data_IF_402385350575
#
_entry.id   IF_402385350575
#
_cell.length_a   1.000
_cell.length_b   1.000
_cell.length_c   1.000
_cell.angle_alpha   90.00
_cell.angle_beta   90.00
_cell.angle_gamma   90.00
#
_symmetry.space_group_name_H-M   'P 1'
#
loop_
_entity.id
_entity.type
_entity.pdbx_description
1 polymer ?
#
# COMPACT_ATOMS: atom_id res chain seq x y z
N UNK A 1 9.16 23.46 41.61
CA UNK A 1 9.00 22.90 40.70
C UNK A 1 8.56 21.57 39.95
N UNK A 2 8.14 20.63 40.61
CA UNK A 2 7.68 19.32 40.42
C UNK A 2 5.91 19.26 39.88
N UNK A 3 5.71 20.27 40.07
CA UNK A 3 4.41 20.43 39.31
C UNK A 3 3.94 20.27 38.30
N UNK A 4 4.88 21.39 37.60
CA UNK A 4 4.81 21.84 35.95
C UNK A 4 5.62 20.61 35.04
N UNK A 5 6.33 20.01 35.61
CA UNK A 5 7.19 18.54 35.09
C UNK A 5 6.07 17.33 34.66
N UNK A 6 5.29 17.93 35.83
CA UNK A 6 4.13 16.53 35.91
C UNK A 6 2.98 17.07 35.13
N UNK A 7 2.47 17.96 35.17
CA UNK A 7 1.70 19.05 33.97
C UNK A 7 2.18 18.95 32.71
N UNK A 8 3.30 19.00 32.10
CA UNK A 8 4.01 18.58 30.62
C UNK A 8 3.99 17.23 30.56
N UNK A 9 4.20 16.16 31.64
CA UNK A 9 3.94 14.96 31.11
C UNK A 9 2.43 14.54 30.74
N UNK A 10 1.68 15.07 31.48
CA UNK A 10 0.00 14.22 31.37
C UNK A 10 -0.15 14.88 30.02
N UNK A 11 0.12 16.62 30.14
CA UNK A 11 -0.34 17.23 28.66
C UNK A 11 0.78 16.29 27.60
N UNK A 12 1.40 15.80 27.18
CA UNK A 12 2.30 15.19 26.61
C UNK A 12 1.52 13.81 26.53
N UNK A 13 0.71 12.86 27.53
CA UNK A 13 -0.07 11.60 27.09
C UNK A 13 -1.03 12.25 26.39
N UNK A 14 -2.10 13.17 26.58
CA UNK A 14 -3.53 13.71 26.18
C UNK A 14 -3.09 13.60 25.21
N UNK A 15 -1.81 14.81 24.06
CA UNK A 15 -2.02 15.07 22.85
C UNK A 15 -1.44 13.73 22.18
N UNK A 16 -0.84 12.83 22.65
CA UNK A 16 -0.61 11.29 21.90
C UNK A 16 -1.87 10.47 22.14
N UNK A 17 -2.61 10.71 23.22
CA UNK A 17 -3.69 10.10 22.72
C UNK A 17 -4.61 10.47 21.81
N UNK A 18 -4.73 11.77 21.85
CA UNK A 18 -5.74 12.61 20.72
C UNK A 18 -5.09 12.25 19.80
N UNK A 19 -3.91 12.73 18.96
CA UNK A 19 -3.26 12.23 17.94
C UNK A 19 -3.73 10.37 17.19
N UNK A 20 -3.74 9.66 17.76
CA UNK A 20 -3.59 8.03 17.63
C UNK A 20 -5.29 7.83 17.03
N UNK A 21 -6.36 8.65 18.31
CA UNK A 21 -7.88 8.65 17.65
C UNK A 21 -7.78 9.11 16.92
N UNK A 22 -7.27 10.71 16.14
CA UNK A 22 -7.66 11.40 15.27
C UNK A 22 -6.77 10.25 13.82
N UNK A 23 -5.60 9.86 13.88
CA UNK A 23 -4.98 9.23 13.14
C UNK A 23 -6.24 7.74 12.75
N UNK A 24 -6.53 7.22 14.13
CA UNK A 24 -7.56 6.12 13.44
C UNK A 24 -8.98 6.12 12.96
N UNK A 25 -9.20 7.31 13.80
CA UNK A 25 -10.62 7.65 13.18
C UNK A 25 -10.28 8.49 11.38
N UNK A 26 -9.49 9.15 11.46
CA UNK A 26 -8.68 9.36 9.39
C UNK A 26 -8.76 8.79 8.57
N UNK A 27 -8.16 7.45 9.24
CA UNK A 27 -7.44 6.55 7.95
C UNK A 27 -7.74 5.00 8.55
N UNK A 28 -8.79 4.47 9.30
CA UNK A 28 -8.40 3.52 10.46
C UNK A 28 -7.37 2.20 9.60
N UNK A 29 -6.31 2.44 10.03
CA UNK A 29 -5.13 1.80 9.94
C UNK A 29 -5.09 0.58 9.97
N UNK A 30 -5.02 -0.26 8.83
CA UNK A 30 -5.11 -2.03 9.37
C UNK A 30 -3.48 -2.65 8.63
N UNK A 31 -2.58 -2.96 10.07
CA UNK A 31 -1.18 -3.55 9.33
C UNK A 31 -1.57 -5.42 9.84
N UNK A 32 -1.50 -6.13 8.55
CA UNK A 32 -1.48 -7.33 9.08
C UNK A 32 0.16 -7.61 8.53
N UNK A 33 0.79 -9.01 9.25
CA UNK A 33 2.21 -9.57 8.90
C UNK A 33 1.83 -10.57 9.27
N UNK A 34 1.97 -11.32 7.39
CA UNK A 34 2.12 -13.23 7.32
C UNK A 34 3.60 -13.12 7.32
N UNK A 35 3.65 -14.83 7.66
CA UNK A 35 5.20 -15.28 7.29
C UNK A 35 4.61 -16.70 6.65
N UNK A 36 4.71 -16.64 5.53
CA UNK A 36 4.23 -17.65 3.95
C UNK A 36 5.11 -18.37 3.87
N UNK A 37 5.39 -19.58 3.64
CA UNK A 37 6.33 -20.92 2.86
C UNK A 37 7.99 -19.98 2.48
N UNK A 38 8.25 -19.30 3.80
CA UNK A 38 9.31 -18.54 3.73
C UNK A 38 9.27 -17.29 3.61
N UNK A 39 8.49 -16.34 3.23
CA UNK A 39 8.37 -15.19 2.60
C UNK A 39 7.90 -14.54 3.99
N UNK A 40 8.30 -13.11 4.43
CA UNK A 40 7.47 -11.92 5.16
C UNK A 40 7.22 -11.28 4.61
N UNK A 41 5.66 -11.31 4.60
CA UNK A 41 4.73 -10.48 3.93
C UNK A 41 3.97 -9.30 5.02
N UNK A 42 4.19 -8.02 4.80
CA UNK A 42 3.41 -7.35 5.52
C UNK A 42 2.54 -6.32 4.74
N UNK A 43 1.51 -5.84 4.90
CA UNK A 43 0.79 -5.15 3.94
C UNK A 43 -0.02 -4.09 5.09
N UNK A 44 -0.31 -2.84 4.88
CA UNK A 44 -0.63 -1.72 5.81
C UNK A 44 -1.10 -0.79 4.87
N UNK A 45 -2.99 -1.07 5.51
CA UNK A 45 -4.00 -0.09 4.79
C UNK A 45 -4.13 1.03 5.69
N UNK A 46 -3.96 1.84 4.47
CA UNK A 46 -4.10 3.45 5.26
C UNK A 46 -5.32 4.51 4.22
N UNK A 47 -5.97 4.50 5.02
CA UNK A 47 -7.55 5.49 4.37
C UNK A 47 -7.24 4.25 2.99
N UNK A 48 -7.63 4.96 1.91
CA UNK A 48 -7.28 4.17 0.25
C UNK A 48 -6.00 3.77 -0.61
N UNK A 49 -5.09 4.05 0.55
CA UNK A 49 -3.70 3.60 0.35
C UNK A 49 -3.24 1.80 0.41
N UNK A 50 -2.78 1.40 -0.18
CA UNK A 50 -2.33 0.04 0.04
C UNK A 50 -0.91 0.24 0.30
N UNK A 51 -0.20 -0.04 0.90
CA UNK A 51 0.91 -0.68 1.08
C UNK A 51 1.34 -2.08 1.11
N UNK A 52 2.49 -2.47 0.40
CA UNK A 52 3.00 -3.92 0.89
C UNK A 52 4.33 -4.11 1.35
N UNK A 53 4.98 -4.82 1.77
CA UNK A 53 6.57 -4.73 1.34
C UNK A 53 6.21 -7.17 1.77
N UNK A 54 7.45 -7.11 0.65
CA UNK A 54 7.58 -8.75 0.80
C UNK A 54 8.72 -9.00 0.80
N UNK A 55 9.44 -9.60 1.79
CA UNK A 55 10.87 -9.96 2.36
C UNK A 55 11.02 -11.67 1.72
N UNK A 56 11.35 -11.94 0.31
CA UNK A 56 11.64 -13.29 0.36
C UNK A 56 13.15 -13.46 0.63
N UNK A 57 13.69 -14.83 0.67
CA UNK A 57 15.05 -15.16 1.41
C UNK A 57 15.40 -15.32 0.22
N UNK A 58 14.90 -15.80 -1.19
CA UNK A 58 15.59 -16.22 -2.14
C UNK A 58 15.22 -15.22 -3.35
N UNK A 59 14.63 -14.42 -3.19
CA UNK A 59 14.30 -13.08 -4.49
C UNK A 59 14.67 -11.27 -3.84
N UNK A 60 14.58 -11.47 -2.75
CA UNK A 60 14.78 -10.02 -1.97
C UNK A 60 13.74 -9.23 -1.34
N UNK A 61 14.05 -8.00 -1.44
CA UNK A 61 13.09 -7.43 -0.81
C UNK A 61 11.86 -6.65 -1.64
N UNK A 62 11.13 -6.75 -2.18
CA UNK A 62 9.73 -6.14 -2.67
C UNK A 62 8.94 -4.70 -1.90
N UNK A 63 8.92 -4.12 -2.41
CA UNK A 63 8.14 -2.60 -1.60
C UNK A 63 6.96 -2.67 -2.57
N UNK A 64 5.98 -2.88 -2.46
CA UNK A 64 4.94 -2.48 -3.65
C UNK A 64 3.96 -1.41 -2.81
N UNK A 65 3.24 -0.32 -3.99
CA UNK A 65 2.51 0.82 -3.71
C UNK A 65 1.00 0.76 -4.76
N UNK A 66 0.35 0.61 -4.33
CA UNK A 66 -1.44 0.71 -5.07
C UNK A 66 -0.87 2.16 -5.70
N UNK A 67 -0.83 2.33 -6.97
CA UNK A 67 -0.55 3.60 -7.44
C UNK A 67 -1.69 4.34 -8.50
N UNK A 68 -2.48 5.18 -8.74
CA UNK A 68 -3.58 5.66 -9.84
C UNK A 68 -3.02 5.76 -10.85
N UNK A 69 -3.58 5.50 -12.35
CA UNK A 69 -3.48 5.26 -13.43
C UNK A 69 -2.68 6.36 -14.00
N UNK A 70 -3.70 7.18 -13.37
CA UNK A 70 -2.81 8.90 -13.72
C UNK A 70 -1.47 8.99 -13.31
N UNK A 71 -1.16 8.75 -12.51
CA UNK A 71 0.18 8.84 -11.86
C UNK A 71 1.27 8.36 -12.90
N UNK A 72 0.53 7.19 -14.21
CA UNK A 72 1.70 6.97 -15.00
C UNK A 72 2.15 7.71 -16.09
N UNK A 73 3.65 7.48 -16.70
CA UNK A 73 3.50 8.18 -17.91
C UNK A 73 2.60 7.78 -18.98
N UNK A 74 2.43 8.60 -20.13
CA UNK A 74 0.85 8.63 -21.08
C UNK A 74 1.06 6.89 -21.61
N UNK A 75 2.12 6.91 -22.22
CA UNK A 75 2.36 5.52 -22.70
C UNK A 75 2.41 4.45 -22.43
N UNK A 76 2.45 4.39 -20.69
CA UNK A 76 2.77 3.02 -19.84
C UNK A 76 0.42 3.67 -19.38
N UNK A 77 0.19 4.70 -19.10
CA UNK A 77 -1.81 4.76 -19.63
C UNK A 77 -2.34 4.13 -20.37
N UNK A 78 -1.89 4.14 -22.12
CA UNK A 78 -2.27 3.58 -22.88
C UNK A 78 -1.99 2.10 -23.09
N UNK A 79 -1.12 2.09 -22.52
CA UNK A 79 -0.65 0.38 -22.51
C UNK A 79 -1.57 -0.07 -21.48
N UNK A 80 -1.90 0.12 -20.76
CA UNK A 80 -2.35 -0.64 -19.55
C UNK A 80 -3.75 -0.69 -20.23
N UNK A 81 -4.64 0.98 -20.62
CA UNK A 81 -5.82 0.86 -21.31
C UNK A 81 -6.01 0.26 -22.06
N UNK A 82 -5.13 -0.10 -22.97
CA UNK A 82 -5.35 -1.36 -24.21
C UNK A 82 -5.27 -2.40 -23.84
N UNK A 83 -4.97 -3.10 -22.99
CA UNK A 83 -4.87 -4.47 -22.21
C UNK A 83 -6.00 -4.54 -21.56
N UNK A 84 -7.06 -3.73 -21.04
CA UNK A 84 -8.27 -3.55 -20.80
C UNK A 84 -9.47 -4.63 -20.71
N UNK A 85 -9.63 -4.80 -21.88
CA UNK A 85 -10.68 -5.18 -22.48
C UNK A 85 -12.30 -5.30 -21.75
N UNK A 86 -12.68 -6.26 -21.60
CA UNK A 86 -14.11 -6.00 -20.68
C UNK A 86 -13.77 -5.62 -19.28
N UNK A 87 -12.47 -5.48 -18.49
CA UNK A 87 -12.26 -5.09 -17.43
C UNK A 87 -12.94 -4.11 -16.74
N UNK A 88 -13.77 -3.77 -15.58
CA UNK A 88 -14.53 -2.89 -14.46
C UNK A 88 -13.69 -2.11 -14.35
N UNK A 89 -12.43 -2.66 -13.44
CA UNK A 89 -11.99 -2.27 -12.74
C UNK A 89 -10.59 -2.67 -13.21
N UNK A 90 -9.67 -1.78 -12.91
CA UNK A 90 -7.85 -1.38 -13.01
C UNK A 90 -7.66 -1.16 -12.01
N UNK A 91 -6.69 -1.87 -10.96
CA UNK A 91 -5.92 -1.48 -10.13
C UNK A 91 -4.01 -1.42 -10.38
N UNK A 92 -3.47 -0.65 -10.13
CA UNK A 92 -1.81 -0.34 -10.70
C UNK A 92 -0.85 -0.59 -9.36
N UNK A 93 -0.51 -1.52 -9.38
CA UNK A 93 0.76 -1.43 -8.22
C UNK A 93 2.20 -1.15 -9.21
N UNK A 94 2.65 -0.16 -8.42
CA UNK A 94 4.21 0.14 -8.87
C UNK A 94 5.23 -0.27 -7.37
N UNK A 95 6.17 -1.83 -7.98
CA UNK A 95 7.19 -2.68 -7.67
C UNK A 95 8.35 -2.17 -7.58
N UNK A 96 8.98 -1.98 -6.03
CA UNK A 96 10.23 -1.59 -6.02
C UNK A 96 11.17 -3.19 -5.68
N UNK A 97 12.16 -3.02 -6.22
CA UNK A 97 12.66 -4.43 -6.11
C UNK A 97 14.12 -3.92 -6.43
N UNK A 98 15.46 -4.94 -5.36
CA UNK A 98 16.49 -4.97 -5.60
C UNK A 98 16.90 -4.27 -6.63
N UNK A 99 16.35 -4.99 -8.15
CA UNK A 99 16.69 -4.91 -9.50
C UNK A 99 16.05 -3.95 -10.49
N UNK A 100 15.46 -2.87 -9.97
CA UNK A 100 14.58 -1.76 -10.48
C UNK A 100 13.38 -1.59 -10.09
N UNK A 101 12.51 -0.59 -10.35
CA UNK A 101 10.99 -0.11 -10.53
C UNK A 101 10.37 -1.10 -11.41
N UNK A 102 9.28 -1.68 -11.22
CA UNK A 102 8.57 -2.61 -12.09
C UNK A 102 7.01 -2.29 -11.90
N UNK A 103 6.44 -2.39 -12.33
CA UNK A 103 4.62 -1.89 -12.50
C UNK A 103 4.04 -3.17 -12.79
N UNK A 104 2.53 -3.66 -11.70
CA UNK A 104 1.87 -4.79 -12.39
C UNK A 104 0.87 -3.71 -12.52
N UNK A 105 -0.65 -4.24 -13.13
CA UNK A 105 -1.86 -3.90 -13.76
C UNK A 105 -2.49 -5.23 -13.62
N UNK A 106 -3.80 -4.58 -12.59
CA UNK A 106 -4.50 -5.78 -12.65
C UNK A 106 -5.82 -5.89 -12.70
N UNK A 107 -6.50 -6.36 -13.52
CA UNK A 107 -7.75 -6.36 -14.39
C UNK A 107 -8.61 -7.17 -13.33
N UNK A 108 -10.19 -6.70 -13.06
CA UNK A 108 -11.04 -7.09 -11.94
C UNK A 108 -12.69 -7.34 -13.14
N UNK A 109 -12.75 -7.98 -13.03
CA UNK A 109 -14.64 -8.07 -14.07
C UNK A 109 -15.84 -7.63 -13.06
N UNK A 110 -16.81 -7.36 -13.15
CA UNK A 110 -17.70 -6.52 -12.58
C UNK A 110 -18.45 -7.12 -11.08
N UNK A 111 -18.01 -8.95 -10.88
CA UNK A 111 -17.86 -9.14 -9.43
C UNK A 111 -16.62 -8.81 -8.83
N UNK A 112 -15.58 -8.07 -9.18
CA UNK A 112 -14.23 -7.90 -8.25
C UNK A 112 -13.31 -9.39 -8.69
N UNK A 113 -13.58 -10.08 -9.54
CA UNK A 113 -12.37 -11.34 -9.95
C UNK A 113 -11.51 -11.05 -10.31
N UNK A 114 -10.33 -11.49 -10.34
CA UNK A 114 -8.89 -11.31 -11.02
C UNK A 114 -9.49 -12.02 -12.41
N UNK A 115 -9.46 -11.33 -13.23
CA UNK A 115 -9.30 -11.65 -15.04
C UNK A 115 -8.00 -11.76 -15.39
N UNK A 116 -7.30 -10.58 -15.75
CA UNK A 116 -5.92 -10.48 -16.06
C UNK A 116 -5.30 -10.00 -15.30
N UNK A 117 -4.06 -10.07 -15.30
CA UNK A 117 -2.73 -9.63 -14.59
C UNK A 117 -1.28 -9.39 -15.30
N UNK A 118 -0.91 -8.00 -15.85
CA UNK A 118 0.20 -7.57 -16.45
C UNK A 118 1.61 -7.33 -15.86
N UNK A 119 2.44 -7.07 -16.00
CA UNK A 119 4.16 -6.53 -15.74
C UNK A 119 4.45 -6.11 -16.39
N UNK A 120 5.37 -5.00 -16.30
CA UNK A 120 5.50 -3.99 -17.38
C UNK A 120 6.88 -2.76 -16.68
N UNK A 121 7.93 -2.36 -16.77
CA UNK A 121 8.28 -1.43 -16.78
C UNK A 121 8.21 -0.21 -16.76
#
# INVERSE_FOLDING_TARGET
MRAGYSAMVVSGVLVLNSAIVRIKLANDPDLRVAIQAGELNARLTWSTLIYSVEASFNEGFEFEKIVPLSSLSPERQHYVQALRGGAEKVDVEKVYALKGISYEAYYFDGQNRLINKIKFD
#
